data_IF_526698435457
#
_entry.id   IF_526698435457
#
_cell.length_a   1.000
_cell.length_b   1.000
_cell.length_c   1.000
_cell.angle_alpha   90.00
_cell.angle_beta   90.00
_cell.angle_gamma   90.00
#
_symmetry.space_group_name_H-M   'P 1'
#
loop_
_entity.id
_entity.type
_entity.pdbx_description
1 polymer ?
#
# COMPACT_ATOMS: atom_id res chain seq x y z
N UNK A 1 -4.88 -1.60 -20.15
CA UNK A 1 -6.08 -1.38 -19.89
C UNK A 1 -6.35 -2.75 -18.81
N UNK A 2 -6.16 -3.19 -19.11
CA UNK A 2 -5.85 -4.98 -17.39
C UNK A 2 -4.97 -4.73 -16.67
N UNK A 3 -3.81 -4.04 -16.94
CA UNK A 3 -2.91 -4.06 -15.69
C UNK A 3 -3.61 -2.80 -14.62
N UNK A 4 -4.01 -1.92 -15.27
CA UNK A 4 -4.51 -1.03 -14.22
C UNK A 4 -5.67 -1.33 -13.71
N UNK A 5 -6.59 -2.18 -14.25
CA UNK A 5 -7.81 -3.20 -13.58
C UNK A 5 -7.23 -4.00 -12.40
N UNK A 6 -6.60 -4.75 -12.96
CA UNK A 6 -5.84 -5.30 -11.40
C UNK A 6 -5.43 -5.04 -10.33
N UNK A 7 -4.10 -3.57 -10.96
CA UNK A 7 -4.24 -2.40 -9.79
C UNK A 7 -5.10 -2.44 -8.88
N UNK A 8 -6.31 -1.14 -9.13
CA UNK A 8 -7.42 -0.86 -8.47
C UNK A 8 -7.88 -1.87 -7.82
N UNK A 9 -8.21 -3.43 -8.13
CA UNK A 9 -8.65 -4.46 -7.61
C UNK A 9 -7.91 -4.95 -6.22
N UNK A 10 -6.38 -4.79 -6.20
CA UNK A 10 -5.44 -4.65 -5.35
C UNK A 10 -5.45 -4.08 -4.31
N UNK A 11 -5.67 -2.30 -4.97
CA UNK A 11 -5.82 -1.71 -3.88
C UNK A 11 -7.26 -1.49 -3.25
N UNK A 12 -7.85 -1.82 -3.84
CA UNK A 12 -9.39 -2.18 -3.40
C UNK A 12 -9.33 -3.34 -2.38
N UNK A 13 -9.19 -4.37 -2.03
CA UNK A 13 -8.92 -5.44 -1.57
C UNK A 13 -7.71 -4.99 0.05
N UNK A 14 -6.77 -4.36 -0.70
CA UNK A 14 -5.95 -3.96 0.43
C UNK A 14 -6.80 -2.67 1.92
N UNK A 15 -7.37 -1.67 0.96
CA UNK A 15 -8.06 -0.54 1.89
C UNK A 15 -9.13 -1.46 2.45
N UNK A 16 -10.15 -2.92 1.74
CA UNK A 16 -11.09 -3.58 2.47
C UNK A 16 -10.66 -4.60 3.41
N UNK A 17 -9.09 -4.90 3.73
CA UNK A 17 -8.41 -5.81 4.16
C UNK A 17 -7.89 -4.62 6.20
N UNK A 18 -7.54 -3.53 5.29
CA UNK A 18 -7.23 -2.13 6.21
C UNK A 18 -8.07 -1.75 7.48
N UNK A 19 -9.02 -1.21 6.49
CA UNK A 19 -10.28 -1.09 7.72
C UNK A 19 -11.20 -2.07 8.31
N UNK A 20 -11.01 -3.62 7.89
CA UNK A 20 -11.53 -4.50 8.87
C UNK A 20 -10.36 -4.78 10.01
N UNK A 21 -9.12 -4.60 9.78
CA UNK A 21 -8.34 -5.00 10.51
C UNK A 21 -7.96 -3.78 11.62
N UNK A 22 -8.50 -2.39 11.28
CA UNK A 22 -9.01 -1.10 12.38
C UNK A 22 -10.31 -1.28 12.91
N UNK A 23 -11.58 -2.48 12.77
CA UNK A 23 -12.54 -2.42 13.45
C UNK A 23 -13.74 -2.47 12.84
N UNK A 24 -13.65 -1.03 11.40
CA UNK A 24 -14.35 -0.76 10.57
C UNK A 24 -15.07 -1.63 9.41
N UNK A 25 -15.66 -2.63 9.52
CA UNK A 25 -16.09 -3.05 8.45
C UNK A 25 -17.38 -2.45 7.30
N UNK A 26 -15.69 -2.52 6.25
CA UNK A 26 -16.43 -1.50 4.75
C UNK A 26 -17.48 -2.35 3.98
N UNK A 27 -18.02 -2.20 3.20
CA UNK A 27 -18.87 -2.66 2.13
C UNK A 27 -18.09 -2.49 0.71
N UNK A 28 -17.84 -3.54 -0.18
CA UNK A 28 -16.93 -3.65 -1.55
C UNK A 28 -16.86 -1.75 -1.84
N UNK A 29 -18.13 -1.42 -2.33
CA UNK A 29 -18.52 -0.20 -2.88
C UNK A 29 -17.50 0.91 -2.19
N UNK A 30 -17.36 1.12 -0.80
CA UNK A 30 -16.31 1.54 -0.27
C UNK A 30 -14.86 1.47 -0.17
N UNK A 31 -14.65 0.38 -0.15
CA UNK A 31 -13.07 -0.54 -0.83
C UNK A 31 -12.95 0.18 -1.55
N UNK A 32 -13.67 0.43 -3.15
CA UNK A 32 -13.06 0.73 -4.57
C UNK A 32 -13.10 2.29 -4.27
N UNK A 33 -14.08 2.94 -3.43
CA UNK A 33 -13.81 4.68 -3.72
C UNK A 33 -12.51 4.81 -2.84
N UNK A 34 -12.41 4.07 -1.95
CA UNK A 34 -11.42 4.42 -1.16
C UNK A 34 -9.72 4.26 -1.72
N UNK A 35 -9.64 3.25 -2.62
CA UNK A 35 -8.60 2.84 -3.19
C UNK A 35 -8.61 3.77 -4.36
N UNK A 36 -9.37 4.01 -5.44
CA UNK A 36 -9.55 5.07 -6.11
C UNK A 36 -9.37 6.22 -5.48
N UNK A 37 -9.35 6.93 -4.65
CA UNK A 37 -8.69 8.10 -3.85
C UNK A 37 -7.36 8.05 -3.70
N UNK A 38 -6.99 6.84 -2.93
CA UNK A 38 -5.77 7.00 -2.70
C UNK A 38 -4.83 6.79 -3.97
N UNK A 39 -5.43 6.21 -4.90
CA UNK A 39 -4.46 6.15 -6.27
C UNK A 39 -4.41 7.39 -7.27
N UNK A 40 -5.55 8.17 -6.93
CA UNK A 40 -5.53 9.54 -7.43
C UNK A 40 -4.39 10.66 -6.47
N UNK A 41 -4.49 10.28 -5.20
CA UNK A 41 -3.30 10.76 -4.08
C UNK A 41 -2.18 10.80 -4.57
N UNK A 42 -1.98 9.80 -5.28
CA UNK A 42 -0.20 8.93 -5.60
C UNK A 42 -0.35 9.77 -6.77
N UNK A 43 -1.13 10.85 -7.46
CA UNK A 43 -0.36 11.21 -8.75
C UNK A 43 0.24 12.91 -8.70
N UNK A 44 -0.17 13.08 -7.59
CA UNK A 44 0.66 14.56 -6.52
C UNK A 44 2.67 14.20 -6.62
N UNK A 45 2.97 14.17 -7.74
CA UNK A 45 4.25 13.87 -7.34
C UNK A 45 5.18 14.70 -6.33
N UNK A 46 4.99 15.60 -5.89
CA UNK A 46 5.84 16.76 -5.02
C UNK A 46 6.15 16.54 -3.46
N UNK A 47 6.00 15.06 -3.33
CA UNK A 47 5.92 15.08 -1.75
C UNK A 47 6.30 12.92 -2.05
N UNK A 48 7.26 12.88 -1.90
CA UNK A 48 8.12 11.60 -1.43
C UNK A 48 6.95 10.37 -1.28
N UNK A 49 6.61 9.55 -2.03
CA UNK A 49 6.20 8.39 -1.90
C UNK A 49 4.07 8.63 -1.10
N UNK A 50 4.02 10.05 -2.05
CA UNK A 50 2.59 10.53 -0.85
C UNK A 50 1.96 10.54 0.71
N UNK A 51 3.67 10.23 1.00
CA UNK A 51 3.36 10.51 2.66
C UNK A 51 2.80 11.66 3.31
N UNK A 52 1.66 11.02 3.99
CA UNK A 52 0.49 12.28 4.30
C UNK A 52 -0.65 12.31 3.26
N UNK A 53 -0.44 12.78 2.35
CA UNK A 53 -1.23 13.53 1.13
C UNK A 53 -2.75 12.17 1.00
N UNK A 54 -1.77 11.02 1.27
CA UNK A 54 -2.98 9.95 0.82
C UNK A 54 -3.32 9.77 2.10
N UNK A 55 -2.73 9.71 3.02
CA UNK A 55 -3.52 9.04 4.38
C UNK A 55 -5.07 10.24 4.81
N UNK A 56 -4.57 11.52 4.46
CA UNK A 56 -5.38 12.31 4.60
C UNK A 56 -6.93 12.49 3.59
N UNK A 57 -6.42 12.44 2.24
CA UNK A 57 -7.22 12.17 1.36
C UNK A 57 -8.01 11.16 1.41
N UNK A 58 -8.20 9.52 1.62
CA UNK A 58 -8.28 8.80 2.58
C UNK A 58 -9.87 8.84 3.95
N UNK A 59 -8.88 9.80 4.56
CA UNK A 59 -9.31 10.20 5.34
C UNK A 59 -10.73 11.35 5.71
N UNK A 60 -10.42 12.01 4.72
CA UNK A 60 -11.49 13.46 4.22
C UNK A 60 -12.80 12.70 3.02
N UNK A 61 -12.30 11.46 2.59
CA UNK A 61 -13.28 10.75 1.52
C UNK A 61 -14.34 9.88 2.16
N UNK A 62 -13.64 9.75 3.56
CA UNK A 62 -13.88 8.61 4.30
C UNK A 62 -15.59 8.86 4.49
N UNK A 63 -16.17 9.67 5.01
CA UNK A 63 -17.76 10.59 5.35
C UNK A 63 -18.26 10.51 4.11
N UNK A 64 -17.81 10.31 3.09
CA UNK A 64 -18.14 10.68 1.68
C UNK A 64 -18.83 9.76 1.15
N UNK A 65 -17.76 8.60 0.92
CA UNK A 65 -17.96 7.14 -0.02
C UNK A 65 -18.69 6.11 1.00
N UNK A 66 -17.90 6.39 2.62
CA UNK A 66 -18.68 5.27 3.39
C UNK A 66 -19.75 5.95 4.64
N UNK A 67 -19.91 6.68 4.69
CA UNK A 67 -20.29 7.45 5.81
C UNK A 67 -19.83 7.46 7.27
N UNK A 68 -18.16 6.75 7.29
CA UNK A 68 -17.45 6.42 8.11
C UNK A 68 -16.59 7.98 8.93
N UNK A 69 -16.08 7.90 9.99
CA UNK A 69 -15.11 9.25 10.35
C UNK A 69 -13.94 9.39 10.04
N UNK A 70 -13.79 10.62 10.01
CA UNK A 70 -12.68 10.84 9.21
C UNK A 70 -11.32 9.84 10.08
N UNK A 71 -11.48 9.46 11.16
CA UNK A 71 -10.43 9.17 12.07
C UNK A 71 -10.40 6.98 12.23
N UNK A 72 -11.39 6.71 11.13
CA UNK A 72 -11.77 5.88 10.78
C UNK A 72 -11.01 5.50 9.43
N UNK A 73 -10.87 6.88 8.39
CA UNK A 73 -10.04 6.56 7.02
C UNK A 73 -8.60 6.55 7.82
N UNK A 74 -8.19 7.32 8.23
CA UNK A 74 -6.92 7.73 8.58
C UNK A 74 -5.99 6.45 9.37
N UNK A 75 -7.08 5.49 10.54
CA UNK A 75 -6.57 4.66 11.02
C UNK A 75 -6.88 3.44 10.28
N UNK A 76 -7.53 3.65 9.26
CA UNK A 76 -7.43 2.11 7.78
C UNK A 76 -6.10 2.87 7.37
N UNK A 77 -5.61 3.56 7.12
CA UNK A 77 -4.51 3.83 5.82
C UNK A 77 -3.15 3.45 6.81
N UNK A 78 -3.05 3.75 7.96
CA UNK A 78 -1.92 3.73 8.79
C UNK A 78 -1.82 2.40 9.17
N UNK A 79 -2.75 1.63 9.39
CA UNK A 79 -2.69 0.04 9.55
C UNK A 79 -2.09 -0.84 8.31
N UNK A 80 -2.85 -0.45 6.94
CA UNK A 80 -2.69 -0.17 5.89
C UNK A 80 -1.14 -0.46 5.60
N UNK A 81 -0.41 0.76 6.12
CA UNK A 81 1.33 1.35 5.95
C UNK A 81 1.82 0.36 6.73
N UNK A 82 1.49 0.08 7.93
CA UNK A 82 2.20 -0.77 8.65
C UNK A 82 2.86 -2.29 8.83
N UNK A 83 1.41 -2.90 7.89
CA UNK A 83 1.52 -4.14 7.11
C UNK A 83 2.42 -4.13 5.59
N UNK A 84 2.29 -3.15 5.25
CA UNK A 84 3.20 -3.16 4.04
C UNK A 84 4.61 -2.86 4.55
N UNK A 85 4.82 -2.10 5.34
CA UNK A 85 6.47 -2.19 5.38
C UNK A 85 6.94 -3.50 6.40
N UNK A 86 5.63 -3.52 6.95
CA UNK A 86 6.08 -5.13 8.12
C UNK A 86 6.18 -6.46 6.47
N UNK A 87 5.71 -6.42 5.58
CA UNK A 87 6.07 -7.04 4.05
C UNK A 87 7.33 -6.74 3.58
N UNK A 88 7.19 -5.56 3.08
CA UNK A 88 8.60 -4.92 2.39
C UNK A 88 9.93 -5.00 2.88
N UNK A 89 9.59 -4.99 4.51
CA UNK A 89 11.04 -5.32 4.88
C UNK A 89 12.08 -6.70 5.09
N UNK A 90 11.19 -7.68 5.13
CA UNK A 90 11.89 -9.27 5.28
C UNK A 90 12.03 -9.12 3.63
N UNK A 91 11.04 -9.08 2.57
CA UNK A 91 11.14 -9.47 1.16
C UNK A 91 12.54 -8.61 0.45
N UNK A 92 12.67 -6.98 1.13
CA UNK A 92 13.49 -6.29 0.34
C UNK A 92 15.27 -6.99 1.10
N UNK A 93 15.44 -7.45 2.54
CA UNK A 93 16.13 -8.06 2.73
C UNK A 93 16.97 -9.37 2.55
N UNK A 94 15.50 -10.11 2.19
CA UNK A 94 16.18 -11.32 1.20
C UNK A 94 16.18 -11.49 -0.29
N UNK A 95 15.68 -10.27 -0.90
CA UNK A 95 16.17 -10.13 -1.96
C UNK A 95 17.80 -9.39 -1.84
N UNK A 96 18.07 -8.56 -1.12
CA UNK A 96 19.39 -7.84 -1.23
C UNK A 96 20.21 -8.95 -0.64
N UNK A 97 20.28 -10.12 0.33
CA UNK A 97 21.01 -11.25 0.50
C UNK A 97 20.95 -11.97 -0.58
N UNK A 98 20.01 -11.91 -1.21
CA UNK A 98 20.25 -13.03 -2.34
C UNK A 98 21.14 -12.46 -3.71
N UNK A 99 21.01 -11.02 -4.04
CA UNK A 99 22.34 -10.44 -4.91
C UNK A 99 23.34 -10.41 -4.17
N UNK A 100 23.34 -10.44 -3.29
CA UNK A 100 24.97 -10.03 -2.32
C UNK A 100 25.57 -11.57 -2.55
N UNK A 101 24.92 -12.32 -2.56
CA UNK A 101 24.98 -13.95 -2.55
C UNK A 101 25.85 -14.11 -4.13
N UNK A 102 25.10 -13.77 -5.48
CA UNK A 102 25.10 -13.94 -6.37
C UNK A 102 26.19 -12.75 -7.03
N UNK A 103 26.59 -11.80 -6.31
CA UNK A 103 27.93 -10.98 -6.73
C UNK A 103 28.43 -11.39 -6.19
N UNK A 104 29.16 -12.21 -4.84
CA UNK A 104 30.24 -13.06 -4.28
C UNK A 104 30.44 -14.29 -5.59
N UNK A 105 29.22 -15.23 -5.59
CA UNK A 105 29.62 -16.34 -6.77
C UNK A 105 30.33 -15.98 -8.11
N UNK A 106 29.96 -14.84 -8.84
CA UNK A 106 30.06 -14.11 -9.87
C UNK A 106 31.86 -13.48 -9.87
N UNK A 107 32.11 -12.80 -8.42
CA UNK A 107 33.81 -12.61 -8.47
C UNK A 107 34.50 -13.84 -7.82
N UNK A 108 34.45 -14.82 -7.01
CA UNK A 108 35.50 -15.71 -6.96
C UNK A 108 35.75 -15.92 -7.98
N UNK A 109 37.16 -16.05 -8.30
CA UNK A 109 38.33 -16.15 -9.07
C UNK A 109 37.85 -17.85 -9.38
N UNK A 110 38.09 -18.45 -10.90
CA UNK A 110 37.89 -19.86 -11.32
C UNK A 110 39.38 -20.13 -11.34
N UNK A 111 40.12 -20.33 -9.93
CA UNK A 111 41.07 -20.97 -10.00
C UNK A 111 41.14 -22.28 -9.60
N UNK A 112 41.33 -23.04 -11.08
CA UNK A 112 41.15 -24.27 -11.43
C UNK A 112 42.18 -24.56 -12.59
#
# INVERSE_FOLDING_TARGET
MLVRSVEVLVWAVHAWAAFRLSGWPIGPSTAIGAALVASAANLVPFIGNGLGIREWAVALAAPVIGGYERDAGLAAELAGRAVDVAIAVPLGMAGFAALVRRTRAAIAPADR
#
